data_IF_156629121414
#
_entry.id   IF_156629121414
#
_cell.length_a   1.000
_cell.length_b   1.000
_cell.length_c   1.000
_cell.angle_alpha   90.00
_cell.angle_beta   90.00
_cell.angle_gamma   90.00
#
_symmetry.space_group_name_H-M   'P 1'
#
loop_
_entity.id
_entity.type
_entity.pdbx_description
1 polymer ?
#
# COMPACT_ATOMS: atom_id res chain seq x y z
N UNK A 1 18.98 -1.61 -66.44
CA UNK A 1 19.14 -1.54 -65.20
C UNK A 1 18.27 -0.61 -64.05
N UNK A 2 17.59 -1.10 -63.14
CA UNK A 2 17.25 -1.15 -61.93
C UNK A 2 15.88 -1.51 -61.16
N UNK A 3 16.14 -1.99 -60.20
CA UNK A 3 15.47 -2.55 -58.99
C UNK A 3 13.83 -2.08 -58.47
N UNK A 4 13.05 -2.62 -58.21
CA UNK A 4 11.81 -2.55 -57.45
C UNK A 4 11.97 -2.11 -56.06
N UNK A 5 11.70 -1.30 -55.79
CA UNK A 5 11.63 -0.39 -54.48
C UNK A 5 10.50 -1.06 -53.30
N UNK A 6 10.91 -2.01 -53.18
CA UNK A 6 9.99 -2.42 -51.72
C UNK A 6 10.12 -1.30 -50.75
N UNK A 7 8.85 -0.69 -50.62
CA UNK A 7 8.75 0.36 -49.38
C UNK A 7 8.94 -0.34 -47.97
N UNK A 8 9.51 -0.14 -47.15
CA UNK A 8 9.36 -0.96 -45.85
C UNK A 8 8.21 -1.32 -45.24
N UNK A 9 7.45 -2.84 -44.71
CA UNK A 9 6.33 -2.88 -44.14
C UNK A 9 7.10 -2.26 -42.98
N UNK A 10 7.14 -0.89 -42.05
CA UNK A 10 7.40 -0.80 -40.87
C UNK A 10 6.82 -1.83 -39.67
N UNK A 11 6.89 -3.11 -39.12
CA UNK A 11 6.20 -3.13 -38.15
C UNK A 11 6.49 -2.34 -36.66
N UNK A 12 5.30 -1.52 -36.75
CA UNK A 12 5.17 -0.86 -35.39
C UNK A 12 4.75 -1.55 -33.97
N UNK A 13 6.32 -2.45 -33.73
CA UNK A 13 6.08 -2.63 -32.06
C UNK A 13 5.66 -2.21 -31.33
N UNK A 14 4.51 -1.77 -31.39
CA UNK A 14 4.14 -0.72 -30.17
C UNK A 14 4.74 -1.18 -28.99
N UNK A 15 5.35 -0.44 -28.08
CA UNK A 15 6.18 -0.97 -26.61
C UNK A 15 4.56 -1.37 -25.94
N UNK A 16 4.53 -2.27 -25.77
CA UNK A 16 3.63 -3.14 -24.55
C UNK A 16 4.34 -3.07 -23.73
N UNK A 17 4.50 -1.87 -22.27
CA UNK A 17 5.07 -1.39 -21.14
C UNK A 17 3.96 -2.15 -20.89
N UNK A 18 4.27 -3.95 -20.36
CA UNK A 18 3.96 -4.74 -19.23
C UNK A 18 4.32 -3.62 -18.23
N UNK A 19 3.34 -2.92 -17.32
CA UNK A 19 3.03 -2.95 -16.06
C UNK A 19 3.32 -3.68 -15.24
N UNK A 20 4.13 -4.48 -14.71
CA UNK A 20 4.05 -5.24 -13.29
C UNK A 20 2.92 -4.86 -12.74
N UNK A 21 2.22 -5.95 -12.43
CA UNK A 21 1.21 -5.56 -11.00
C UNK A 21 1.77 -6.13 -10.09
N UNK A 22 1.91 -5.37 -8.90
CA UNK A 22 2.61 -5.10 -7.78
C UNK A 22 1.07 -6.03 -6.89
N UNK A 23 1.45 -6.41 -5.85
CA UNK A 23 0.65 -7.33 -4.65
C UNK A 23 0.45 -7.55 -3.53
N UNK A 24 0.12 -7.06 -2.80
CA UNK A 24 0.20 -7.64 -1.16
C UNK A 24 -0.58 -8.68 -0.87
N UNK A 25 0.04 -9.95 -0.83
CA UNK A 25 -0.12 -11.20 -0.24
C UNK A 25 -0.60 -11.41 0.91
N UNK A 26 -1.50 -11.68 1.43
CA UNK A 26 -2.12 -11.86 3.10
C UNK A 26 -1.65 -13.19 3.46
N UNK A 27 -2.01 -13.13 4.79
CA UNK A 27 -1.63 -14.71 4.94
C UNK A 27 -2.77 -15.58 5.02
N UNK A 28 -4.14 -15.07 4.57
CA UNK A 28 -5.27 -15.58 4.26
C UNK A 28 -4.90 -15.92 3.06
N UNK A 29 -3.98 -15.94 1.88
CA UNK A 29 -4.24 -15.96 0.81
C UNK A 29 -4.76 -14.55 -0.51
N UNK A 30 -5.78 -13.97 0.49
CA UNK A 30 -5.74 -12.47 -0.13
C UNK A 30 -4.55 -11.80 -0.68
N UNK A 31 -4.85 -11.23 -2.11
CA UNK A 31 -4.41 -10.64 -2.95
C UNK A 31 -4.95 -8.88 -3.10
N UNK A 32 -4.34 -8.09 -2.36
CA UNK A 32 -4.54 -6.62 -2.69
C UNK A 32 -3.52 -5.23 -3.69
N UNK A 33 -4.26 -5.03 -4.73
CA UNK A 33 -3.58 -4.46 -5.45
C UNK A 33 -2.91 -3.65 -4.80
N UNK A 34 -1.09 -3.55 -5.19
CA UNK A 34 -0.39 -2.22 -4.40
C UNK A 34 -0.60 -0.90 -4.63
N UNK A 35 -1.21 -0.70 -5.59
CA UNK A 35 -1.53 0.71 -5.87
C UNK A 35 -2.92 1.34 -5.05
N UNK A 36 -3.08 0.34 -4.99
CA UNK A 36 -4.39 0.34 -3.61
C UNK A 36 -3.82 0.84 -2.00
N UNK A 37 -3.34 -0.01 -1.87
CA UNK A 37 -2.12 -0.03 -0.68
C UNK A 37 -1.58 1.48 -0.45
N UNK A 38 -0.71 1.69 -1.39
CA UNK A 38 0.10 2.76 -1.64
C UNK A 38 -0.95 4.28 -1.84
N UNK A 39 -2.11 4.33 -2.66
CA UNK A 39 -2.83 5.33 -2.35
C UNK A 39 -3.44 5.89 -1.34
N UNK A 40 -4.03 4.52 -0.41
CA UNK A 40 -4.38 4.81 0.93
C UNK A 40 -3.49 5.24 1.65
N UNK A 41 -2.18 4.61 1.77
CA UNK A 41 -1.18 4.93 2.70
C UNK A 41 -0.51 6.38 2.33
N UNK A 42 -0.69 7.08 1.15
CA UNK A 42 -0.23 8.15 0.92
C UNK A 42 -1.33 9.51 1.57
N UNK A 43 -2.86 8.90 1.91
CA UNK A 43 -3.40 9.52 2.41
C UNK A 43 -3.20 9.47 3.76
N UNK A 44 -3.37 8.67 4.68
CA UNK A 44 -2.81 8.62 5.94
C UNK A 44 -1.77 9.13 6.07
N UNK A 45 -0.43 9.13 5.58
CA UNK A 45 0.87 9.83 6.03
C UNK A 45 0.50 11.53 5.63
N UNK A 46 -0.64 11.86 4.54
CA UNK A 46 -0.59 13.55 4.29
C UNK A 46 -1.51 13.50 5.61
N UNK A 47 -2.82 13.33 5.60
CA UNK A 47 -3.39 13.46 7.15
C UNK A 47 -2.62 13.02 8.30
N UNK A 48 -1.91 12.51 8.75
CA UNK A 48 -0.94 12.07 9.67
C UNK A 48 -0.07 13.43 10.06
N UNK A 49 0.68 13.66 9.09
CA UNK A 49 1.58 14.84 9.00
C UNK A 49 0.82 16.02 9.76
N UNK A 50 -0.03 16.60 8.73
CA UNK A 50 -1.43 17.12 9.24
C UNK A 50 -1.75 17.56 10.93
N UNK A 51 -2.11 16.32 11.28
CA UNK A 51 -2.28 15.91 12.91
C UNK A 51 -1.72 15.81 13.59
N UNK A 52 -0.12 15.41 13.25
CA UNK A 52 0.58 15.61 13.92
C UNK A 52 0.95 16.96 14.84
N UNK A 53 1.33 18.15 13.84
CA UNK A 53 1.54 19.55 14.01
C UNK A 53 0.60 19.80 15.09
N UNK A 54 -0.52 19.40 15.34
CA UNK A 54 -1.33 19.76 16.56
C UNK A 54 -1.84 18.41 17.32
N UNK A 55 -1.22 17.87 17.21
CA UNK A 55 -1.33 16.72 18.18
C UNK A 55 -0.53 16.84 20.05
N UNK A 56 -1.24 16.93 21.05
CA UNK A 56 -0.97 17.36 22.09
C UNK A 56 0.02 16.19 22.44
N UNK A 57 1.31 16.33 23.47
CA UNK A 57 2.41 15.30 23.67
C UNK A 57 1.17 14.00 24.80
N UNK A 58 1.34 12.57 24.08
CA UNK A 58 0.82 11.60 24.81
C UNK A 58 -0.84 11.27 23.85
N UNK A 59 -1.34 12.26 23.10
CA UNK A 59 -1.97 11.86 22.25
C UNK A 59 -1.74 10.52 21.60
N UNK A 60 -2.17 9.36 21.52
CA UNK A 60 -2.24 8.25 20.11
C UNK A 60 -3.26 8.27 19.17
N UNK A 61 -4.21 8.87 18.94
CA UNK A 61 -5.27 9.01 17.88
C UNK A 61 -6.20 10.51 17.95
N UNK A 62 -6.15 10.97 16.60
CA UNK A 62 -6.50 11.85 16.20
C UNK A 62 -7.46 11.50 14.80
N UNK A 63 -8.80 11.77 14.47
CA UNK A 63 -9.32 11.29 13.35
C UNK A 63 -9.28 9.93 12.45
N UNK A 64 -9.60 9.18 13.12
CA UNK A 64 -8.97 7.59 12.58
C UNK A 64 -7.45 7.75 12.46
N UNK A 65 -6.22 8.13 12.76
CA UNK A 65 -5.18 8.21 13.04
C UNK A 65 -4.76 8.08 13.97
N UNK A 66 -3.63 6.30 14.34
CA UNK A 66 -3.63 6.15 15.55
C UNK A 66 -1.76 6.67 15.01
N UNK A 67 -1.29 7.25 15.90
CA UNK A 67 0.20 7.60 16.08
C UNK A 67 0.95 6.92 17.02
N UNK A 68 2.18 6.39 16.74
CA UNK A 68 2.99 5.34 17.47
C UNK A 68 4.41 6.34 17.15
N UNK A 69 4.89 5.89 18.27
CA UNK A 69 6.63 6.99 18.42
C UNK A 69 6.24 8.15 18.49
N UNK A 70 7.43 8.86 18.17
CA UNK A 70 7.42 10.35 18.12
C UNK A 70 8.56 11.02 16.62
N UNK A 71 8.27 11.94 16.35
CA UNK A 71 9.14 12.95 15.33
C UNK A 71 10.45 12.89 15.88
N UNK A 72 10.61 13.55 17.47
CA UNK A 72 11.47 13.52 17.83
C UNK A 72 12.93 12.26 17.80
N UNK A 73 11.75 10.92 18.05
CA UNK A 73 12.47 9.83 18.18
C UNK A 73 12.98 9.08 16.78
N UNK A 74 12.46 9.72 15.96
CA UNK A 74 12.69 9.10 14.33
C UNK A 74 12.09 7.96 14.48
N UNK A 75 10.59 7.80 14.71
CA UNK A 75 10.00 6.66 14.93
C UNK A 75 8.60 6.82 14.97
N UNK A 76 8.34 7.75 14.10
CA UNK A 76 6.86 7.94 14.15
C UNK A 76 6.25 7.76 13.05
N UNK A 77 5.24 6.80 13.06
CA UNK A 77 4.13 5.82 12.48
C UNK A 77 2.61 6.58 12.58
N UNK A 78 2.41 6.21 11.47
CA UNK A 78 0.92 6.77 11.07
C UNK A 78 -0.12 5.29 10.97
N UNK A 79 -1.11 4.96 11.55
CA UNK A 79 -1.82 3.79 11.46
C UNK A 79 -3.08 4.15 11.43
N UNK A 80 -3.76 3.68 10.15
CA UNK A 80 -5.64 3.85 9.94
C UNK A 80 -6.34 2.12 9.21
N UNK A 81 -7.25 2.20 10.15
CA UNK A 81 -8.15 1.42 8.96
C UNK A 81 -8.13 1.03 7.62
N UNK A 82 -8.13 -0.22 7.28
CA UNK A 82 -8.39 0.11 5.40
C UNK A 82 -9.08 -0.95 5.54
N UNK A 83 -9.79 -0.57 4.21
CA UNK A 83 -11.06 -1.27 3.50
C UNK A 83 -10.86 -1.53 2.24
N UNK A 84 -10.12 -3.02 1.70
CA UNK A 84 -10.01 -2.91 -0.10
C UNK A 84 -10.77 -3.03 -0.35
N UNK A 85 -11.46 -2.47 -1.87
CA UNK A 85 -12.16 -3.24 -2.39
C UNK A 85 -13.09 -4.27 -2.86
N UNK A 86 -12.69 -5.49 -1.79
CA UNK A 86 -12.78 -6.76 -2.15
C UNK A 86 -13.99 -7.51 -0.75
N UNK A 87 -14.69 -8.46 -0.73
CA UNK A 87 -15.75 -9.55 -0.01
C UNK A 87 -14.64 -9.88 0.74
N UNK A 88 -14.63 -9.78 2.19
CA UNK A 88 -13.68 -10.55 2.99
C UNK A 88 -14.22 -10.19 4.45
N UNK A 89 -13.86 -11.00 5.25
CA UNK A 89 -14.64 -10.76 7.15
C UNK A 89 -13.21 -10.37 7.70
N UNK A 90 -12.28 -10.72 6.71
CA UNK A 90 -10.82 -10.26 7.22
C UNK A 90 -11.09 -8.24 7.70
N UNK A 91 -10.30 -7.76 8.42
CA UNK A 91 -10.17 -6.59 8.54
C UNK A 91 -8.64 -5.76 8.49
N UNK A 92 -8.30 -4.97 7.82
CA UNK A 92 -6.85 -4.59 7.73
C UNK A 92 -6.94 -3.16 8.10
N UNK A 93 -5.05 -2.94 8.40
CA UNK A 93 -4.61 -1.75 8.76
C UNK A 93 -4.00 -1.14 8.06
N UNK A 94 -3.53 -0.32 7.66
CA UNK A 94 -2.28 0.34 7.12
C UNK A 94 -1.66 1.17 8.03
N UNK A 95 0.05 1.22 8.05
CA UNK A 95 0.91 1.66 9.10
C UNK A 95 2.08 2.21 8.15
N UNK A 96 2.12 3.55 8.04
CA UNK A 96 3.30 4.35 7.07
C UNK A 96 3.98 4.81 8.00
N UNK A 97 5.35 4.49 8.11
CA UNK A 97 6.58 5.27 8.69
C UNK A 97 6.65 6.78 7.86
N UNK A 98 7.26 7.49 8.96
CA UNK A 98 7.43 8.53 8.90
C UNK A 98 9.05 9.22 9.36
N UNK A 99 9.69 9.99 8.41
CA UNK A 99 9.68 10.25 7.51
C UNK A 99 9.72 8.62 6.35
N UNK A 100 10.39 7.83 6.23
CA UNK A 100 11.04 6.73 5.56
C UNK A 100 9.86 6.23 4.97
N UNK A 101 8.10 6.90 5.26
CA UNK A 101 7.86 6.12 3.83
C UNK A 101 7.37 4.77 3.90
N UNK A 102 7.73 3.72 5.00
CA UNK A 102 7.33 2.38 5.10
C UNK A 102 6.40 1.94 5.41
N UNK A 103 5.51 1.54 4.17
CA UNK A 103 4.31 1.00 3.82
C UNK A 103 4.30 -0.70 4.66
N UNK A 104 3.36 -0.79 6.02
CA UNK A 104 2.97 -1.90 6.64
C UNK A 104 1.56 -2.20 6.62
N UNK A 105 1.02 -3.34 5.87
CA UNK A 105 -0.28 -4.07 5.64
C UNK A 105 -0.29 -5.03 6.78
N UNK A 106 -1.39 -4.95 7.15
CA UNK A 106 -1.56 -5.95 8.29
C UNK A 106 -3.14 -6.40 8.05
N UNK A 107 -3.50 -8.16 8.08
CA UNK A 107 -4.67 -8.19 8.19
C UNK A 107 -4.30 -9.05 9.79
N UNK A 108 -5.93 -8.87 9.95
CA UNK A 108 -6.46 -9.41 11.28
C UNK A 108 -7.60 -10.60 10.61
N UNK A 109 -7.62 -11.68 11.19
CA UNK A 109 -8.59 -12.64 10.91
C UNK A 109 -8.98 -12.98 12.09
N UNK A 110 -10.74 -13.57 11.73
CA UNK A 110 -11.10 -13.84 12.60
C UNK A 110 -11.61 -15.74 12.69
N UNK A 111 -10.98 -16.42 13.71
CA UNK A 111 -11.36 -17.96 13.65
C UNK A 111 -11.76 -18.47 14.61
N UNK A 112 -13.26 -18.34 14.99
CA UNK A 112 -13.99 -19.32 15.84
C UNK A 112 -14.36 -18.29 16.96
N UNK A 113 -13.62 -18.48 18.63
CA UNK A 113 -13.22 -17.47 19.50
C UNK A 113 -11.77 -17.11 19.37
N UNK A 114 -10.86 -16.88 18.72
CA UNK A 114 -9.52 -16.55 18.50
C UNK A 114 -9.69 -15.65 17.39
N UNK A 115 -8.31 -14.83 17.43
CA UNK A 115 -8.02 -14.01 16.46
C UNK A 115 -6.55 -13.57 15.76
N UNK A 116 -6.12 -13.88 14.51
CA UNK A 116 -4.77 -13.66 14.10
C UNK A 116 -4.51 -12.75 13.16
N UNK A 117 -3.52 -12.19 13.75
CA UNK A 117 -3.07 -10.99 13.04
C UNK A 117 -1.58 -11.56 12.28
N UNK A 118 -0.65 -10.30 11.01
CA UNK A 118 -0.04 -11.28 10.72
C UNK A 118 -0.05 -10.01 9.22
N UNK A 119 1.34 -9.80 8.90
CA UNK A 119 1.68 -8.90 7.97
C UNK A 119 1.56 -9.38 6.63
N UNK A 120 0.81 -8.82 5.22
CA UNK A 120 0.77 -8.89 3.96
C UNK A 120 2.47 -8.60 3.45
N UNK A 121 2.70 -9.49 2.37
CA UNK A 121 3.76 -9.54 1.96
C UNK A 121 3.90 -8.36 0.59
N UNK A 122 4.66 -7.89 0.34
CA UNK A 122 5.19 -7.18 -1.30
C UNK A 122 5.68 -8.54 -2.35
N UNK A 123 4.30 -8.70 -3.22
CA UNK A 123 5.05 -9.98 -4.39
C UNK A 123 4.83 -9.25 -5.73
N UNK A 124 6.00 -8.91 -6.81
CA UNK A 124 5.61 -8.80 -8.30
C UNK A 124 5.61 -9.68 -8.94
N UNK A 125 4.25 -10.08 -9.40
CA UNK A 125 4.03 -11.36 -10.77
C UNK A 125 4.92 -10.37 -11.87
N UNK A 126 6.21 -11.25 -11.74
CA UNK A 126 6.85 -10.70 -13.12
C UNK A 126 6.56 -11.74 -14.39
#
# INVERSE_FOLDING_TARGET
MRFPHLVHLSVIFGFFTFESAAYYTCPSGILIQNDTVRSRAQEIMNLGVQLDVHRTPGQVEMSNITFYGSKAGGDLWFTSDFNPPITTENTFKISISYPGEEIVLTEFQKFGSGSQEGTCDVSVEM
#
